data_IF_203542756400
#
_entry.id   IF_203542756400
#
_cell.length_a   1.000
_cell.length_b   1.000
_cell.length_c   1.000
_cell.angle_alpha   90.00
_cell.angle_beta   90.00
_cell.angle_gamma   90.00
#
_symmetry.space_group_name_H-M   'P 1'
#
loop_
_entity.id
_entity.type
_entity.pdbx_description
1 polymer ?
#
# COMPACT_ATOMS: atom_id res chain seq x y z
N UNK A 1 24.05 47.10 34.22
CA UNK A 1 23.83 46.99 32.88
C UNK A 1 24.68 46.72 32.41
N UNK A 2 24.42 45.65 31.19
CA UNK A 2 25.04 44.78 30.81
C UNK A 2 26.16 45.39 29.56
N UNK A 3 27.35 45.66 29.83
CA UNK A 3 28.47 46.34 29.19
C UNK A 3 28.26 45.66 27.58
N UNK A 4 28.63 46.61 27.13
CA UNK A 4 28.28 46.40 25.19
C UNK A 4 29.58 45.47 24.84
N UNK A 5 30.82 45.53 25.76
CA UNK A 5 31.85 44.60 25.49
C UNK A 5 31.99 42.91 26.20
N UNK A 6 31.00 43.04 27.18
CA UNK A 6 30.09 41.69 27.33
C UNK A 6 29.31 41.15 26.17
N UNK A 7 28.50 41.94 25.81
CA UNK A 7 27.67 41.37 24.75
C UNK A 7 28.83 40.95 22.86
N UNK A 8 29.98 41.99 23.40
CA UNK A 8 30.67 41.36 22.11
C UNK A 8 31.30 40.28 22.15
N UNK A 9 31.51 39.82 23.49
CA UNK A 9 32.62 38.22 23.85
C UNK A 9 30.99 37.22 23.96
N UNK A 10 30.10 37.17 23.91
CA UNK A 10 28.94 35.88 24.25
C UNK A 10 28.60 36.27 22.30
N UNK A 11 28.64 37.50 21.65
CA UNK A 11 28.35 36.92 20.35
C UNK A 11 28.34 35.74 19.39
N UNK A 12 29.36 35.40 19.57
CA UNK A 12 29.91 34.17 19.15
C UNK A 12 29.11 33.19 19.18
N UNK A 13 28.56 32.89 20.29
CA UNK A 13 27.64 31.88 20.80
C UNK A 13 26.34 31.97 20.25
N UNK A 14 25.45 32.97 19.87
CA UNK A 14 24.22 33.17 19.18
C UNK A 14 24.72 33.30 17.12
N UNK A 15 25.24 33.57 16.92
CA UNK A 15 26.20 33.53 15.75
C UNK A 15 25.72 32.12 14.98
N UNK A 16 26.85 31.62 16.21
CA UNK A 16 27.02 30.16 15.62
C UNK A 16 25.82 29.17 15.75
N UNK A 17 25.30 29.51 16.75
CA UNK A 17 23.84 28.51 16.93
C UNK A 17 22.78 28.99 15.92
N UNK A 18 22.42 30.55 15.10
CA UNK A 18 21.80 30.58 14.26
C UNK A 18 22.35 30.17 13.10
N UNK A 19 23.98 30.10 12.68
CA UNK A 19 24.17 29.72 11.49
C UNK A 19 23.93 28.15 11.71
N UNK A 20 24.08 27.45 12.75
CA UNK A 20 23.80 26.23 12.68
C UNK A 20 22.65 25.63 12.45
N UNK A 21 21.71 26.50 13.14
CA UNK A 21 20.29 25.92 12.67
C UNK A 21 20.02 26.60 11.33
N UNK A 22 20.09 27.62 10.73
CA UNK A 22 19.94 27.70 9.33
C UNK A 22 20.61 26.80 8.24
N UNK A 23 21.42 26.05 8.31
CA UNK A 23 22.09 25.26 7.45
C UNK A 23 21.65 24.19 7.62
N UNK A 24 21.05 24.09 9.27
CA UNK A 24 20.21 22.54 8.88
C UNK A 24 18.99 22.24 8.40
N UNK A 25 18.44 23.62 8.72
CA UNK A 25 16.96 23.49 8.15
C UNK A 25 17.17 24.07 6.36
N UNK A 26 17.97 24.64 6.20
CA UNK A 26 18.42 24.65 4.53
C UNK A 26 18.90 23.10 4.13
N UNK A 27 19.54 22.45 5.16
CA UNK A 27 19.47 21.02 4.50
C UNK A 27 18.41 20.11 4.39
N UNK A 28 17.45 20.25 5.14
CA UNK A 28 16.37 19.62 5.20
C UNK A 28 15.05 19.97 4.29
N UNK A 29 15.09 21.16 3.83
CA UNK A 29 14.32 21.65 3.18
C UNK A 29 14.54 20.96 1.92
N UNK A 30 15.96 21.35 1.32
CA UNK A 30 16.78 20.66 -0.11
C UNK A 30 16.37 19.32 0.22
N UNK A 31 16.06 18.44 1.03
CA UNK A 31 15.42 17.06 0.66
C UNK A 31 14.76 16.99 -0.38
N UNK A 32 13.43 18.17 0.00
CA UNK A 32 12.11 18.16 -0.81
C UNK A 32 12.15 18.96 -2.02
N UNK A 33 12.80 20.48 -1.75
CA UNK A 33 12.78 21.16 -2.69
C UNK A 33 14.05 22.09 -3.15
N UNK A 34 14.48 22.57 -4.22
CA UNK A 34 13.21 22.23 -5.48
C UNK A 34 12.89 21.45 -6.26
N UNK A 35 11.68 21.63 -7.00
CA UNK A 35 11.00 20.16 -7.45
C UNK A 35 11.57 20.03 -8.64
N UNK A 36 12.27 20.90 -9.70
CA UNK A 36 12.87 21.26 -10.46
C UNK A 36 13.86 22.09 -10.21
N UNK A 37 15.13 21.72 -11.82
CA UNK A 37 16.52 22.08 -11.25
C UNK A 37 16.63 23.55 -11.73
N UNK A 38 17.06 24.10 -10.89
CA UNK A 38 17.16 25.86 -10.87
C UNK A 38 18.33 26.79 -11.60
N UNK A 39 18.70 27.20 -12.76
CA UNK A 39 19.79 27.87 -13.16
C UNK A 39 19.75 29.26 -12.84
N UNK A 40 20.91 29.37 -12.64
CA UNK A 40 21.25 31.03 -12.22
C UNK A 40 22.80 31.01 -13.44
N UNK A 41 22.46 32.02 -13.85
CA UNK A 41 23.53 32.82 -15.19
C UNK A 41 23.80 31.47 -16.18
N UNK A 42 22.70 30.70 -16.25
CA UNK A 42 23.09 29.42 -17.33
C UNK A 42 23.46 28.07 -16.93
N UNK A 43 24.23 28.45 -15.42
CA UNK A 43 25.01 27.28 -14.81
C UNK A 43 23.47 26.46 -13.99
N UNK A 44 23.59 25.35 -13.93
CA UNK A 44 22.89 24.89 -13.05
C UNK A 44 23.20 25.02 -11.43
N UNK A 45 22.37 24.96 -10.77
CA UNK A 45 22.49 25.26 -9.26
C UNK A 45 22.76 24.00 -8.26
N UNK A 46 24.19 23.45 -7.61
CA UNK A 46 24.15 22.26 -6.82
C UNK A 46 23.14 22.00 -5.89
N UNK A 47 22.56 20.66 -6.24
CA UNK A 47 21.51 20.13 -5.18
C UNK A 47 20.29 20.77 -5.83
N UNK A 48 19.85 20.91 -7.08
CA UNK A 48 18.94 21.33 -7.75
C UNK A 48 18.94 20.44 -8.53
N UNK A 49 16.93 19.59 -9.25
CA UNK A 49 16.22 19.67 -8.21
C UNK A 49 16.47 18.96 -6.45
N UNK A 50 16.15 18.81 -5.53
CA UNK A 50 16.16 18.84 -4.41
C UNK A 50 16.18 16.55 -4.37
N UNK A 51 16.93 16.21 -3.30
CA UNK A 51 16.92 14.78 -3.27
C UNK A 51 15.90 14.08 -3.23
N UNK A 52 14.82 13.83 -2.86
CA UNK A 52 14.00 13.20 -2.87
C UNK A 52 13.23 13.19 -4.84
N UNK A 53 12.86 14.30 -5.22
CA UNK A 53 12.47 14.49 -6.55
C UNK A 53 13.05 13.93 -7.73
N UNK A 54 14.55 14.52 -7.02
CA UNK A 54 15.82 13.60 -8.22
C UNK A 54 15.28 12.19 -8.17
N UNK A 55 15.25 11.30 -7.09
CA UNK A 55 15.33 9.55 -6.88
C UNK A 55 13.66 9.09 -6.28
N UNK A 56 12.97 9.98 -6.93
CA UNK A 56 11.60 9.31 -6.99
C UNK A 56 10.97 7.95 -7.98
N UNK A 57 11.89 7.81 -9.27
CA UNK A 57 11.69 6.64 -10.14
C UNK A 57 12.06 5.40 -8.80
N UNK A 58 13.46 5.71 -8.85
CA UNK A 58 14.06 4.49 -8.08
C UNK A 58 13.49 3.87 -6.58
N UNK A 59 12.89 5.18 -6.02
CA UNK A 59 12.07 4.86 -4.27
C UNK A 59 10.42 4.25 -5.75
N UNK A 60 9.86 4.39 -6.02
CA UNK A 60 8.83 4.15 -6.76
C UNK A 60 9.08 2.63 -7.09
N UNK A 61 10.50 1.86 -7.67
CA UNK A 61 10.62 0.85 -7.87
C UNK A 61 10.29 0.23 -7.07
N UNK A 62 11.14 0.44 -5.75
CA UNK A 62 12.14 0.12 -4.68
C UNK A 62 10.54 -0.56 -3.53
N UNK A 63 9.74 0.35 -3.65
CA UNK A 63 8.32 0.42 -2.72
C UNK A 63 7.53 -0.67 -3.48
N UNK A 64 7.39 -0.45 -4.72
CA UNK A 64 6.39 -1.59 -5.22
C UNK A 64 7.21 -3.10 -5.26
N UNK A 65 8.27 -3.09 -5.72
CA UNK A 65 9.09 -4.27 -5.47
C UNK A 65 8.78 -4.85 -3.93
N UNK A 66 8.73 -4.02 -3.25
CA UNK A 66 8.35 -4.50 -1.77
C UNK A 66 7.38 -4.93 -1.27
N UNK A 67 6.12 -4.41 -1.81
CA UNK A 67 5.22 -4.29 -1.86
C UNK A 67 4.41 -5.42 -2.68
N UNK A 68 4.86 -5.89 -3.83
CA UNK A 68 3.97 -6.70 -4.99
C UNK A 68 4.82 -8.18 -4.62
N UNK A 69 5.77 -8.27 -4.27
CA UNK A 69 6.55 -9.65 -3.66
C UNK A 69 6.31 -10.46 -2.34
N UNK A 70 5.76 -9.42 -1.62
CA UNK A 70 5.77 -9.87 -0.29
C UNK A 70 4.00 -9.76 0.83
N UNK A 71 3.07 -8.66 0.21
CA UNK A 71 2.15 -8.49 0.52
C UNK A 71 0.91 -8.98 -0.61
N UNK A 72 1.22 -9.38 -1.24
CA UNK A 72 0.62 -9.67 -2.73
C UNK A 72 1.08 -11.33 -3.39
N UNK A 73 1.58 -11.79 -2.38
CA UNK A 73 1.97 -13.63 -2.52
C UNK A 73 0.21 -14.17 -3.21
N UNK A 74 0.30 -14.51 -4.26
CA UNK A 74 -0.78 -15.26 -4.56
C UNK A 74 -1.08 -16.45 -3.50
N UNK A 75 0.04 -16.90 -2.70
CA UNK A 75 -0.55 -17.79 -1.70
C UNK A 75 -1.34 -17.65 -0.77
N UNK A 76 -0.81 -16.27 -0.23
CA UNK A 76 -2.08 -15.30 1.06
C UNK A 76 -3.12 -15.07 0.88
N UNK A 77 -3.27 -14.67 -0.51
CA UNK A 77 -4.87 -14.53 -0.84
C UNK A 77 -5.31 -15.49 -1.07
N UNK A 78 -4.78 -16.53 -1.68
CA UNK A 78 -5.21 -18.47 -2.09
C UNK A 78 -5.82 -18.58 -0.60
N UNK A 79 -4.34 -18.57 0.59
CA UNK A 79 -5.10 -19.13 1.66
C UNK A 79 -6.27 -19.18 2.47
N UNK A 80 -6.11 -17.39 1.90
CA UNK A 80 -7.55 -16.64 2.99
C UNK A 80 -9.07 -16.76 1.97
N UNK A 81 -8.82 -16.86 0.87
CA UNK A 81 -10.00 -17.18 0.01
C UNK A 81 -10.38 -19.02 0.08
N UNK A 82 -9.79 -19.62 0.79
CA UNK A 82 -9.80 -20.71 1.02
C UNK A 82 -10.18 -21.32 2.19
N UNK A 83 -9.87 -20.30 3.49
CA UNK A 83 -10.36 -19.94 4.33
C UNK A 83 -12.23 -19.55 4.69
N UNK A 84 -12.13 -19.17 3.73
CA UNK A 84 -13.83 -18.74 3.54
C UNK A 84 -15.23 -19.80 3.45
N UNK A 85 -14.59 -21.30 3.39
CA UNK A 85 -15.23 -22.40 3.50
C UNK A 85 -16.50 -22.16 2.46
N UNK A 86 -16.27 -21.85 1.00
CA UNK A 86 -17.10 -21.83 0.16
C UNK A 86 -17.64 -23.00 -0.38
N UNK A 87 -16.97 -24.30 -0.09
CA UNK A 87 -16.83 -25.63 -0.77
C UNK A 87 -18.34 -26.15 -0.69
N UNK A 88 -18.87 -26.02 0.65
CA UNK A 88 -20.28 -26.23 0.41
C UNK A 88 -21.41 -25.41 -0.24
N UNK A 89 -21.21 -24.21 -0.88
CA UNK A 89 -22.13 -23.23 -1.30
C UNK A 89 -21.92 -23.80 -2.93
N UNK A 90 -21.01 -23.36 -3.32
CA UNK A 90 -20.47 -24.23 -4.60
C UNK A 90 -20.61 -25.34 -5.23
N UNK A 91 -20.56 -26.48 -4.08
CA UNK A 91 -21.42 -27.79 -3.86
C UNK A 91 -22.99 -28.15 -4.13
N UNK A 92 -23.65 -26.96 -3.50
CA UNK A 92 -24.93 -26.78 -3.45
C UNK A 92 -25.65 -26.31 -4.43
N UNK A 93 -24.89 -25.52 -5.19
CA UNK A 93 -25.41 -24.84 -6.77
C UNK A 93 -24.89 -25.91 -8.15
N UNK A 94 -23.49 -26.64 -7.44
CA UNK A 94 -23.53 -27.49 -8.81
C UNK A 94 -24.51 -28.76 -8.57
N UNK A 95 -24.86 -28.91 -7.34
CA UNK A 95 -26.00 -29.98 -7.27
C UNK A 95 -27.10 -29.97 -7.90
N UNK A 96 -27.63 -28.40 -7.58
CA UNK A 96 -29.19 -28.44 -8.06
C UNK A 96 -29.11 -28.40 -9.26
N UNK A 97 -27.95 -27.81 -10.22
CA UNK A 97 -28.30 -27.92 -11.75
C UNK A 97 -27.82 -28.91 -12.72
N UNK A 98 -27.12 -29.80 -12.47
CA UNK A 98 -26.75 -31.49 -13.27
C UNK A 98 -28.06 -31.92 -13.05
N UNK A 99 -29.08 -31.66 -12.01
CA UNK A 99 -30.28 -32.78 -11.85
C UNK A 99 -31.42 -32.66 -12.94
N UNK A 100 -31.41 -31.49 -13.33
CA UNK A 100 -32.17 -31.02 -14.90
C UNK A 100 -31.56 -31.00 -16.40
N UNK A 101 -30.90 -31.87 -16.47
CA UNK A 101 -30.07 -32.19 -17.41
C UNK A 101 -30.51 -31.32 -18.73
N UNK A 102 -29.54 -30.75 -18.81
CA UNK A 102 -28.76 -29.92 -20.36
C UNK A 102 -27.69 -29.07 -20.31
N UNK A 103 -26.83 -29.53 -20.77
CA UNK A 103 -25.93 -28.54 -21.38
C UNK A 103 -26.55 -27.45 -21.68
N UNK A 104 -26.84 -26.16 -21.24
CA UNK A 104 -26.68 -25.21 -21.73
C UNK A 104 -26.70 -24.20 -21.16
N UNK A 105 -25.84 -23.20 -22.47
CA UNK A 105 -25.26 -21.52 -21.53
C UNK A 105 -26.05 -21.02 -20.13
N UNK A 106 -27.58 -21.11 -20.33
CA UNK A 106 -28.52 -20.38 -19.26
C UNK A 106 -27.94 -21.12 -18.08
N UNK A 107 -27.51 -22.53 -17.45
CA UNK A 107 -27.12 -22.56 -16.36
C UNK A 107 -25.38 -21.98 -16.19
N UNK A 108 -24.69 -21.71 -16.32
CA UNK A 108 -23.35 -21.09 -16.34
C UNK A 108 -23.52 -19.33 -16.43
N UNK A 109 -24.90 -18.86 -17.14
CA UNK A 109 -25.20 -17.60 -16.69
C UNK A 109 -25.68 -17.36 -15.76
N UNK A 110 -27.00 -18.80 -14.60
CA UNK A 110 -27.84 -18.31 -13.71
C UNK A 110 -26.38 -18.71 -12.44
N UNK A 111 -25.26 -19.42 -13.03
CA UNK A 111 -24.05 -19.65 -11.35
C UNK A 111 -23.52 -18.32 -11.72
N UNK A 112 -23.03 -18.12 -12.62
CA UNK A 112 -22.37 -16.64 -12.87
C UNK A 112 -22.93 -15.42 -11.79
N UNK A 113 -24.33 -15.13 -12.59
CA UNK A 113 -25.31 -14.20 -12.21
C UNK A 113 -25.64 -14.34 -10.33
N UNK A 114 -26.02 -15.48 -9.97
CA UNK A 114 -25.79 -15.76 -8.62
C UNK A 114 -24.12 -15.43 -7.60
N UNK A 115 -23.46 -15.76 -8.53
CA UNK A 115 -22.26 -15.71 -7.73
C UNK A 115 -21.95 -13.55 -7.77
N UNK A 116 -22.05 -12.87 -8.70
CA UNK A 116 -22.53 -12.00 -8.91
C UNK A 116 -23.23 -11.33 -7.68
N UNK A 117 -24.79 -11.60 -7.68
CA UNK A 117 -25.27 -11.11 -6.83
C UNK A 117 -25.08 -10.92 -5.51
N UNK A 118 -24.47 -12.62 -5.06
CA UNK A 118 -23.47 -12.56 -3.68
C UNK A 118 -22.53 -11.49 -3.41
N UNK A 119 -21.82 -11.67 -4.26
CA UNK A 119 -20.80 -10.33 -4.45
C UNK A 119 -21.49 -8.84 -4.29
N UNK A 120 -22.46 -8.55 -4.77
CA UNK A 120 -22.88 -7.02 -4.78
C UNK A 120 -23.42 -7.34 -3.10
N UNK A 121 -24.16 -8.21 -2.70
CA UNK A 121 -24.65 -8.41 -1.36
C UNK A 121 -23.63 -8.08 -0.61
N UNK A 122 -22.45 -8.90 -0.61
CA UNK A 122 -20.82 -8.60 0.05
C UNK A 122 -20.78 -7.07 0.20
N UNK A 123 -20.39 -6.54 -0.98
CA UNK A 123 -20.41 -5.27 -0.94
C UNK A 123 -20.98 -4.17 -0.13
N UNK A 124 -22.40 -4.59 -0.31
CA UNK A 124 -23.65 -3.41 0.27
C UNK A 124 -23.17 -3.68 1.97
N UNK A 125 -23.46 -4.75 2.23
CA UNK A 125 -23.04 -5.30 4.16
C UNK A 125 -22.01 -4.06 4.28
N UNK A 126 -22.78 -3.42 4.91
CA UNK A 126 -21.54 -2.35 6.12
C UNK A 126 -20.89 -3.09 7.17
N UNK A 127 -21.24 -4.28 7.46
CA UNK A 127 -20.60 -5.17 8.39
C UNK A 127 -19.72 -6.56 7.60
N UNK A 128 -20.00 -7.11 6.19
CA UNK A 128 -18.93 -8.01 6.08
C UNK A 128 -17.73 -7.10 5.56
N UNK A 129 -18.32 -5.84 4.71
CA UNK A 129 -17.41 -5.03 4.28
C UNK A 129 -16.55 -4.17 5.05
N UNK A 130 -16.69 -3.94 6.35
CA UNK A 130 -15.82 -3.67 7.39
C UNK A 130 -14.94 -4.82 8.07
N UNK A 131 -15.46 -5.90 8.31
CA UNK A 131 -14.73 -7.35 8.65
C UNK A 131 -13.64 -7.37 7.50
N UNK A 132 -13.95 -7.45 6.15
CA UNK A 132 -12.96 -7.78 5.25
C UNK A 132 -11.84 -6.59 5.44
N UNK A 133 -12.16 -5.27 5.41
CA UNK A 133 -11.33 -4.48 5.64
C UNK A 133 -10.54 -4.46 6.71
N UNK A 134 -10.89 -4.85 7.95
CA UNK A 134 -10.46 -4.95 9.22
C UNK A 134 -9.20 -6.26 9.11
N UNK A 135 -10.09 -7.27 8.24
CA UNK A 135 -9.11 -8.20 8.41
C UNK A 135 -7.24 -7.75 7.58
N UNK A 136 -7.67 -7.46 6.22
CA UNK A 136 -6.94 -6.66 5.55
C UNK A 136 -6.07 -5.68 5.93
N UNK A 137 -6.77 -4.66 6.94
CA UNK A 137 -6.03 -3.73 7.89
C UNK A 137 -4.55 -4.59 8.81
N UNK A 138 -4.97 -5.65 9.57
CA UNK A 138 -4.30 -6.53 10.40
C UNK A 138 -3.37 -7.16 9.77
N UNK A 139 -3.39 -7.63 8.36
CA UNK A 139 -2.18 -8.51 7.73
C UNK A 139 -1.52 -6.83 6.91
N UNK A 140 -1.61 -6.02 6.63
CA UNK A 140 -1.20 -4.99 6.38
C UNK A 140 0.20 -4.44 7.34
N UNK A 141 -0.86 -4.03 8.38
CA UNK A 141 0.12 -3.72 9.80
C UNK A 141 0.75 -4.74 10.33
N UNK A 142 0.53 -5.88 10.33
CA UNK A 142 1.54 -6.75 10.69
C UNK A 142 2.59 -7.00 9.75
N UNK A 143 2.78 -6.91 8.81
CA UNK A 143 3.37 -7.14 8.21
C UNK A 143 4.34 -6.08 7.84
N UNK A 144 4.10 -5.16 7.70
CA UNK A 144 4.86 -3.54 7.89
C UNK A 144 5.62 -3.52 9.14
N UNK A 145 4.64 -4.29 10.17
CA UNK A 145 5.79 -3.39 11.29
C UNK A 145 6.56 -4.65 11.57
N UNK A 146 6.53 -5.74 10.78
CA UNK A 146 8.09 -6.28 10.57
C UNK A 146 9.04 -6.26 9.65
N UNK A 147 9.08 -5.14 8.86
CA UNK A 147 9.99 -5.23 7.52
C UNK A 147 10.20 -3.82 7.64
N UNK A 148 9.26 -2.60 7.79
CA UNK A 148 9.35 -1.56 7.68
C UNK A 148 8.73 -0.69 8.83
N UNK A 149 9.28 -1.40 9.22
CA UNK A 149 8.96 0.05 11.00
C UNK A 149 8.64 1.35 11.28
N UNK A 150 9.63 1.88 10.16
CA UNK A 150 10.15 3.25 9.79
C UNK A 150 8.82 3.54 8.97
N UNK A 151 8.24 2.83 8.30
CA UNK A 151 6.96 3.49 7.17
C UNK A 151 5.78 2.48 7.75
N UNK A 152 5.47 2.35 8.81
CA UNK A 152 4.55 1.64 9.51
C UNK A 152 3.62 2.98 10.01
N UNK A 153 3.78 4.09 10.15
CA UNK A 153 2.99 5.26 10.63
C UNK A 153 2.59 6.08 9.43
N UNK A 154 3.35 5.94 8.19
CA UNK A 154 3.03 5.98 6.74
C UNK A 154 1.93 5.46 6.72
N UNK A 155 2.27 3.92 6.49
CA UNK A 155 1.02 2.90 5.77
C UNK A 155 0.03 3.08 6.38
N UNK A 156 0.03 2.54 7.91
CA UNK A 156 -1.50 3.19 9.15
C UNK A 156 -2.07 4.16 8.22
N UNK A 157 -1.37 5.22 8.74
CA UNK A 157 -2.37 6.59 8.86
C UNK A 157 -2.82 7.08 7.48
N UNK A 158 -2.22 6.99 5.95
CA UNK A 158 -2.24 7.09 5.09
C UNK A 158 -2.75 6.41 4.29
N UNK A 159 -2.85 4.74 4.29
CA UNK A 159 -3.84 3.69 3.40
C UNK A 159 -4.67 2.74 4.11
N UNK A 160 -4.40 2.20 5.25
CA UNK A 160 -5.07 1.91 6.30
C UNK A 160 -6.42 2.42 7.55
N UNK A 161 -6.73 3.83 6.63
CA UNK A 161 -8.03 4.46 7.30
C UNK A 161 -8.92 3.87 7.14
N UNK A 162 -10.26 3.66 8.00
CA UNK A 162 -11.22 2.41 7.85
C UNK A 162 -12.63 2.94 6.07
N UNK A 163 -12.19 4.58 6.47
CA UNK A 163 -12.88 4.82 5.03
C UNK A 163 -11.76 4.03 3.61
N UNK A 164 -10.75 4.81 3.57
CA UNK A 164 -10.01 4.06 2.44
C UNK A 164 -10.07 2.77 2.85
N UNK A 165 -9.96 1.90 3.71
CA UNK A 165 -10.24 0.61 3.01
C UNK A 165 -11.53 -0.12 2.70
N UNK A 166 -12.45 0.49 3.32
CA UNK A 166 -14.01 0.22 2.81
C UNK A 166 -14.29 0.64 1.89
N UNK A 167 -13.95 1.94 1.36
CA UNK A 167 -13.96 1.93 -0.47
C UNK A 167 -13.31 0.88 -1.25
N UNK A 168 -11.53 0.77 -0.78
CA UNK A 168 -10.71 -0.35 -1.59
C UNK A 168 -10.86 -1.39 -1.65
N UNK A 169 -11.74 -2.06 -0.61
CA UNK A 169 -12.40 -3.42 -0.61
C UNK A 169 -14.04 -2.98 -1.23
N UNK A 170 -15.00 -2.44 -1.24
CA UNK A 170 -15.83 -2.29 -2.17
C UNK A 170 -15.74 -2.27 -3.56
N UNK A 171 -14.91 -1.39 -3.82
CA UNK A 171 -14.62 -0.97 -5.43
C UNK A 171 -13.68 -2.56 -5.49
N UNK A 172 -12.88 -3.06 -4.96
CA UNK A 172 -12.60 -4.69 -5.32
C UNK A 172 -13.41 -5.82 -5.63
N UNK A 173 -14.23 -5.49 -4.83
CA UNK A 173 -15.89 -6.73 -4.90
C UNK A 173 -16.53 -6.16 -6.43
N UNK A 174 -16.69 -5.24 -6.37
CA UNK A 174 -17.33 -4.91 -7.75
C UNK A 174 -17.03 -5.52 -8.67
N UNK A 175 -15.84 -4.47 -8.73
CA UNK A 175 -14.58 -5.56 -9.87
C UNK A 175 -14.41 -6.65 -10.06
N UNK A 176 -14.29 -7.60 -8.74
CA UNK A 176 -14.54 -8.89 -9.09
C UNK A 176 -15.90 -9.42 -9.26
N UNK A 177 -17.16 -9.23 -9.46
CA UNK A 177 -18.52 -8.87 -9.50
C UNK A 177 -18.31 -9.00 -11.55
N UNK A 178 -18.02 -7.90 -11.87
CA UNK A 178 -17.87 -7.26 -13.09
C UNK A 178 -17.12 -8.35 -14.25
N UNK A 179 -15.91 -8.55 -14.08
CA UNK A 179 -15.27 -9.68 -14.05
C UNK A 179 -15.62 -11.15 -14.39
N UNK A 180 -16.53 -11.89 -13.01
CA UNK A 180 -16.98 -12.55 -13.37
C UNK A 180 -18.26 -12.64 -13.93
N UNK A 181 -19.06 -11.56 -13.99
CA UNK A 181 -19.68 -11.76 -15.41
C UNK A 181 -19.44 -11.76 -16.93
N UNK A 182 -18.07 -11.03 -17.61
CA UNK A 182 -17.72 -10.87 -18.67
C UNK A 182 -16.44 -12.39 -19.05
N UNK A 183 -16.27 -12.92 -18.31
CA UNK A 183 -15.05 -13.78 -18.23
C UNK A 183 -15.82 -14.95 -19.13
N UNK A 184 -15.23 -14.90 -20.23
CA UNK A 184 -15.25 -15.65 -21.58
C UNK A 184 -14.59 -17.23 -20.69
N UNK A 185 -13.56 -16.49 -19.99
CA UNK A 185 -12.94 -18.15 -19.20
C UNK A 185 -13.39 -18.67 -17.90
N UNK A 186 -14.03 -18.39 -17.21
CA UNK A 186 -15.04 -18.35 -16.04
C UNK A 186 -16.14 -19.35 -16.43
N UNK A 187 -16.73 -18.81 -17.47
CA UNK A 187 -17.18 -19.46 -18.45
C UNK A 187 -17.52 -20.57 -18.62
N UNK A 188 -15.85 -20.67 -19.04
CA UNK A 188 -15.29 -21.93 -19.81
C UNK A 188 -14.82 -22.82 -18.84
N UNK A 189 -14.36 -22.59 -17.34
CA UNK A 189 -14.16 -23.32 -16.12
C UNK A 189 -15.20 -23.73 -15.33
N UNK A 190 -16.10 -23.09 -15.56
CA UNK A 190 -17.58 -23.47 -14.95
C UNK A 190 -18.16 -24.74 -16.03
N UNK A 191 -18.17 -24.47 -16.75
CA UNK A 191 -18.31 -25.91 -18.01
C UNK A 191 -17.43 -26.60 -18.12
N UNK A 192 -16.50 -26.33 -17.49
CA UNK A 192 -15.52 -28.05 -17.32
C UNK A 192 -15.41 -28.59 -16.16
N UNK A 193 -15.78 -27.59 -14.94
CA UNK A 193 -16.33 -28.09 -13.54
C UNK A 193 -17.76 -29.04 -13.86
N UNK A 194 -18.59 -28.48 -14.50
CA UNK A 194 -20.09 -29.06 -14.24
C UNK A 194 -19.42 -30.58 -16.15
N UNK A 195 -18.89 -30.53 -16.72
CA UNK A 195 -18.55 -31.45 -17.51
C UNK A 195 -17.70 -32.71 -16.84
N UNK A 196 -17.03 -32.47 -15.47
CA UNK A 196 -16.24 -33.04 -14.44
C UNK A 196 -16.90 -33.91 -13.45
N UNK A 197 -18.06 -33.37 -13.42
CA UNK A 197 -19.13 -34.08 -11.82
C UNK A 197 -19.63 -35.14 -12.90
N UNK A 198 -19.16 -36.59 -12.47
CA UNK A 198 -19.66 -37.60 -12.51
C UNK A 198 -21.18 -37.99 -12.20
N UNK A 199 -22.20 -38.35 -13.05
CA UNK A 199 -23.79 -38.44 -12.46
C UNK A 199 -23.43 -39.39 -11.50
N UNK A 200 -23.09 -40.27 -10.93
CA UNK A 200 -22.43 -40.94 -9.73
C UNK A 200 -22.14 -40.51 -8.41
N UNK A 201 -21.64 -39.24 -8.81
CA UNK A 201 -21.55 -38.60 -7.24
C UNK A 201 -23.28 -37.49 -7.02
N UNK A 202 -23.76 -37.93 -7.84
CA UNK A 202 -25.81 -37.14 -7.49
C UNK A 202 -26.20 -38.67 -6.74
N UNK A 203 -25.62 -39.76 -7.22
CA UNK A 203 -25.93 -41.20 -6.73
C UNK A 203 -25.50 -41.65 -5.28
N UNK A 204 -24.26 -40.85 -5.10
CA UNK A 204 -23.58 -41.09 -3.72
C UNK A 204 -23.44 -40.20 -2.55
N UNK A 205 -24.48 -39.99 -1.44
CA UNK A 205 -23.25 -39.29 -0.16
C UNK A 205 -22.29 -39.25 0.11
N UNK A 206 -21.29 -39.86 -0.68
CA UNK A 206 -19.74 -40.12 -0.13
C UNK A 206 -18.86 -39.57 -1.11
N UNK A 207 -19.13 -38.32 -1.51
CA UNK A 207 -18.17 -37.49 -2.78
C UNK A 207 -17.66 -36.67 -1.65
N UNK A 208 -16.87 -37.01 -1.20
CA UNK A 208 -15.77 -35.93 -0.11
C UNK A 208 -14.76 -35.78 -1.00
N UNK A 209 -14.53 -34.78 -1.28
CA UNK A 209 -12.59 -34.16 -1.55
C UNK A 209 -13.06 -34.27 -3.37
N UNK A 210 -13.58 -32.85 -4.03
CA UNK A 210 -13.22 -32.39 -5.17
C UNK A 210 -11.83 -31.35 -5.29
N UNK A 211 -11.22 -31.54 -6.33
CA UNK A 211 -9.99 -30.90 -6.32
C UNK A 211 -10.07 -29.70 -7.32
N UNK A 212 -11.48 -29.47 -7.52
CA UNK A 212 -11.96 -28.00 -7.93
C UNK A 212 -11.46 -26.83 -7.94
N UNK A 213 -11.04 -26.23 -6.20
CA UNK A 213 -10.79 -25.06 -5.79
C UNK A 213 -9.57 -25.19 -6.21
N UNK A 214 -8.82 -26.22 -6.14
CA UNK A 214 -7.19 -26.06 -6.07
C UNK A 214 -6.78 -25.30 -7.69
N UNK A 215 -8.25 -25.56 -8.46
CA UNK A 215 -8.06 -25.25 -10.32
C UNK A 215 -7.98 -24.11 -10.12
N UNK A 216 -9.39 -23.36 -9.72
CA UNK A 216 -10.21 -21.73 -9.56
C UNK A 216 -8.89 -21.01 -9.19
N UNK A 217 -8.36 -21.29 -8.10
CA UNK A 217 -7.76 -20.67 -7.31
C UNK A 217 -6.08 -20.43 -8.35
N UNK A 218 -5.71 -22.09 -8.92
CA UNK A 218 -4.59 -21.64 -9.50
C UNK A 218 -4.60 -20.64 -10.91
N UNK A 219 -5.46 -20.33 -11.21
CA UNK A 219 -5.90 -19.20 -12.29
C UNK A 219 -5.81 -18.03 -11.96
N UNK A 220 -6.38 -18.00 -10.68
CA UNK A 220 -6.30 -16.13 -9.80
C UNK A 220 -4.53 -16.12 -10.30
N UNK A 221 -3.94 -16.41 -9.74
CA UNK A 221 -2.75 -16.89 -9.52
C UNK A 221 -1.79 -16.00 -10.91
N UNK A 222 -1.92 -16.54 -12.03
CA UNK A 222 -1.36 -16.42 -12.87
C UNK A 222 -1.76 -15.16 -13.67
N UNK A 223 -2.74 -14.28 -13.23
CA UNK A 223 -3.26 -13.06 -13.94
C UNK A 223 -3.72 -11.88 -13.02
N UNK A 224 -3.20 -11.64 -11.85
CA UNK A 224 -3.41 -10.53 -11.48
C UNK A 224 -2.03 -9.76 -11.14
N UNK A 225 -1.96 -9.10 -12.65
CA UNK A 225 -0.81 -8.06 -12.64
C UNK A 225 -0.66 -6.94 -11.60
N UNK A 226 -0.87 -7.27 -10.30
CA UNK A 226 -0.84 -6.68 -8.86
C UNK A 226 0.37 -5.38 -9.01
N UNK A 227 1.37 -5.87 -8.95
CA UNK A 227 2.72 -4.88 -9.09
C UNK A 227 2.32 -3.24 -10.30
N UNK A 228 2.01 -3.92 -11.81
CA UNK A 228 1.35 -2.78 -12.58
C UNK A 228 0.35 -1.64 -12.02
N UNK A 229 -0.41 -2.33 -11.47
CA UNK A 229 -1.87 -1.57 -10.80
C UNK A 229 -0.96 -0.47 -9.74
N UNK A 230 -0.17 -0.86 -8.96
CA UNK A 230 0.68 -0.65 -7.50
C UNK A 230 1.27 0.36 -8.34
N UNK A 231 2.40 -0.02 -9.09
CA UNK A 231 2.98 1.07 -9.72
C UNK A 231 2.74 2.26 -10.35
N UNK A 232 1.20 2.50 -11.33
CA UNK A 232 0.66 3.31 -12.14
C UNK A 232 -0.03 4.01 -10.96
N UNK A 233 -0.60 3.63 -9.44
CA UNK A 233 -1.20 3.98 -8.07
C UNK A 233 -0.11 5.10 -8.06
N UNK A 234 0.86 4.51 -7.57
CA UNK A 234 2.24 5.00 -6.67
C UNK A 234 2.96 6.39 -7.84
N UNK A 235 2.99 5.92 -9.24
CA UNK A 235 3.58 6.98 -9.88
C UNK A 235 2.06 8.19 -10.11
N UNK A 236 1.31 7.85 -9.81
CA UNK A 236 -0.06 8.96 -10.15
C UNK A 236 0.28 10.17 -8.51
N UNK A 237 0.92 10.07 -7.48
CA UNK A 237 1.44 10.49 -6.48
C UNK A 237 2.35 11.87 -7.04
N UNK A 238 1.82 12.81 -6.68
CA UNK A 238 3.08 14.30 -6.84
C UNK A 238 4.05 14.37 -5.85
N UNK A 239 4.73 14.94 -6.17
CA UNK A 239 6.13 15.41 -5.02
C UNK A 239 5.43 15.74 -3.94
N UNK A 240 4.62 16.79 -3.62
CA UNK A 240 3.92 17.35 -2.65
C UNK A 240 3.37 16.13 -2.19
N UNK A 241 2.31 15.02 -2.54
CA UNK A 241 2.02 14.27 -1.60
C UNK A 241 3.00 13.24 -1.13
N UNK A 242 3.84 13.25 -1.74
CA UNK A 242 5.50 12.20 -1.36
C UNK A 242 6.13 13.18 -0.22
N UNK A 243 6.18 14.16 0.09
CA UNK A 243 6.74 15.55 0.81
C UNK A 243 5.52 15.57 2.14
N UNK A 244 4.69 15.53 2.26
CA UNK A 244 3.66 15.50 2.94
C UNK A 244 3.50 14.63 3.28
N UNK A 245 3.49 13.10 3.15
CA UNK A 245 3.85 11.82 3.71
C UNK A 245 4.97 11.55 4.77
N UNK A 246 5.55 11.94 4.11
CA UNK A 246 7.36 11.90 5.11
C UNK A 246 7.63 12.86 6.29
N UNK A 247 6.84 14.18 5.98
CA UNK A 247 6.74 15.31 6.82
C UNK A 247 5.96 14.60 8.14
N UNK A 248 5.01 14.24 7.65
CA UNK A 248 3.77 13.43 8.68
C UNK A 248 4.45 12.55 9.63
N UNK A 249 5.04 11.41 8.57
CA UNK A 249 5.51 10.28 9.62
C UNK A 249 6.90 10.69 10.49
N UNK A 250 7.89 11.29 9.60
CA UNK A 250 9.21 11.64 10.37
C UNK A 250 9.24 12.82 9.96
N UNK A 251 8.39 13.88 10.47
CA UNK A 251 8.72 15.20 10.70
C UNK A 251 9.13 15.91 11.78
N UNK A 252 9.06 14.76 13.03
CA UNK A 252 9.68 15.24 14.19
C UNK A 252 11.04 14.78 14.12
N UNK A 253 11.76 13.93 13.43
CA UNK A 253 12.92 13.47 13.70
C UNK A 253 13.54 14.40 12.75
N UNK A 254 13.17 14.83 11.70
CA UNK A 254 13.78 15.61 10.99
C UNK A 254 13.74 16.88 11.54
N UNK A 255 13.04 17.35 12.16
CA UNK A 255 12.95 18.75 13.52
C UNK A 255 14.05 18.30 13.99
N UNK A 256 14.28 17.33 14.35
CA UNK A 256 14.88 16.96 15.91
C UNK A 256 16.45 17.35 15.08
N UNK A 257 16.80 16.73 13.84
CA UNK A 257 18.17 16.88 13.30
C UNK A 257 18.11 18.49 13.08
N UNK A 258 17.59 19.35 12.73
CA UNK A 258 17.60 21.09 12.97
C UNK A 258 17.78 21.56 14.05
N UNK A 259 17.37 21.04 15.49
CA UNK A 259 17.11 21.67 16.98
C UNK A 259 18.78 21.14 16.97
N UNK A 260 19.21 19.75 16.55
CA UNK A 260 20.72 19.56 16.15
C UNK A 260 21.76 20.06 16.17
N UNK A 261 21.70 20.41 14.64
CA UNK A 261 22.22 21.63 14.35
C UNK A 261 22.42 23.22 15.26
N UNK A 262 21.30 23.45 15.67
CA UNK A 262 21.89 24.60 16.09
C UNK A 262 22.25 24.33 17.76
N UNK A 263 22.36 22.73 18.68
CA UNK A 263 22.73 22.60 19.58
C UNK A 263 24.32 21.92 19.11
N UNK A 264 24.95 21.91 18.26
CA UNK A 264 26.19 21.92 17.63
C UNK A 264 26.62 23.40 17.37
N UNK A 265 25.82 24.05 17.28
CA UNK A 265 26.26 25.51 16.46
C UNK A 265 26.62 25.78 17.86
N UNK A 266 25.75 25.91 18.82
CA UNK A 266 25.82 26.28 20.36
C UNK A 266 27.02 25.98 20.98
N UNK A 267 27.47 24.89 21.20
CA UNK A 267 28.49 24.21 21.53
C UNK A 267 30.16 24.72 21.19
N UNK A 268 30.01 25.17 19.57
CA UNK A 268 31.25 25.66 19.01
C UNK A 268 30.97 26.67 19.55
N UNK A 269 29.76 27.88 19.47
CA UNK A 269 30.22 29.01 19.79
C UNK A 269 30.87 29.35 21.27
N UNK A 270 30.22 28.38 22.28
CA UNK A 270 30.42 28.46 23.26
C UNK A 270 32.28 28.06 23.49
N UNK A 271 32.66 27.26 22.76
CA UNK A 271 34.13 27.19 22.86
C UNK A 271 35.12 28.34 22.24
N UNK A 272 34.32 29.07 21.22
CA UNK A 272 35.11 29.90 19.91
C UNK A 272 34.80 31.15 21.47
N UNK A 273 33.69 31.72 22.75
CA UNK A 273 34.05 32.71 23.20
C UNK A 273 34.75 32.43 24.21
N UNK A 274 34.79 30.76 24.79
CA UNK A 274 35.65 30.67 26.02
C UNK A 274 37.58 30.58 25.13
N UNK A 275 37.49 30.53 24.03
CA UNK A 275 38.94 31.00 23.22
C UNK A 275 39.65 31.99 23.42
N UNK A 276 38.27 33.30 23.26
CA UNK A 276 38.26 34.39 22.73
C UNK A 276 38.32 35.20 24.76
N UNK A 277 38.18 34.57 25.27
CA UNK A 277 37.86 34.86 27.24
C UNK A 277 39.82 34.91 27.69
N UNK A 278 40.42 33.83 27.00
CA UNK A 278 41.90 33.19 27.65
C UNK A 278 42.84 34.44 26.55
#
# INVERSE_FOLDING_TARGET
MISIELLIKLSPIVVATLHGYAAAWLAVKMLFRPRNPVYIFGMKVPLTPGMLPKERDQFIIALSTVIGEKLLDVETITDEIMQLNLEPEITSIAKREYLHHSQSESTIQLIVEHIKEKLYHLRDSAEARSDIARSLRRIVETEIDRRFSLLRRFVTDFFLDEAALNRIVGDSITQLADQIAESLYLRSSITQAMAQIPETIFESESAKKIPAINNFVSILSHRLDVRGILIKRLNALSNEAIEELIMETAGREIAAIVWFGAGIGFIVGIIQTLINFI
#
